data_IF_989396132564
#
_entry.id   IF_989396132564
#
_cell.length_a   1.000
_cell.length_b   1.000
_cell.length_c   1.000
_cell.angle_alpha   90.00
_cell.angle_beta   90.00
_cell.angle_gamma   90.00
#
_symmetry.space_group_name_H-M   'P 1'
#
loop_
_entity.id
_entity.type
_entity.pdbx_description
1 polymer ?
#
# COMPACT_ATOMS: atom_id res chain seq x y z
N UNK A 1 -38.37 -29.73 -2.18
CA UNK A 1 -38.16 -28.66 -1.71
C UNK A 1 -37.17 -27.72 -2.13
N UNK A 2 -36.38 -27.61 -2.86
CA UNK A 2 -35.07 -26.85 -3.63
C UNK A 2 -36.13 -25.85 -4.67
N UNK A 3 -37.24 -26.02 -4.99
CA UNK A 3 -38.17 -25.30 -5.72
C UNK A 3 -38.69 -23.84 -5.03
N UNK A 4 -38.93 -24.09 -3.83
CA UNK A 4 -39.61 -23.35 -2.81
C UNK A 4 -38.45 -22.88 -2.45
N UNK A 5 -37.29 -22.95 -2.23
CA UNK A 5 -36.25 -22.14 -1.43
C UNK A 5 -35.61 -20.97 -2.70
N UNK A 6 -35.53 -21.65 -4.16
CA UNK A 6 -35.33 -20.78 -4.85
C UNK A 6 -36.06 -19.45 -5.13
N UNK A 7 -37.31 -19.90 -5.01
CA UNK A 7 -38.46 -18.96 -5.33
C UNK A 7 -38.58 -18.14 -4.07
N UNK A 8 -38.05 -17.99 -3.23
CA UNK A 8 -38.52 -17.23 -1.68
C UNK A 8 -36.89 -16.44 -1.98
N UNK A 9 -35.67 -16.64 -2.81
CA UNK A 9 -34.77 -15.81 -3.11
C UNK A 9 -34.54 -14.86 -4.11
N UNK A 10 -35.34 -15.44 -5.08
CA UNK A 10 -36.16 -14.37 -6.50
C UNK A 10 -37.04 -13.58 -5.89
N UNK A 11 -37.75 -13.62 -5.21
CA UNK A 11 -38.64 -13.01 -4.32
C UNK A 11 -38.15 -11.76 -3.33
N UNK A 12 -36.98 -12.38 -2.77
CA UNK A 12 -36.23 -11.48 -1.88
C UNK A 12 -35.42 -10.36 -2.59
N UNK A 13 -34.74 -11.05 -3.90
CA UNK A 13 -34.15 -10.22 -4.75
C UNK A 13 -34.77 -8.98 -5.08
N UNK A 14 -35.65 -9.16 -5.55
CA UNK A 14 -37.14 -8.46 -6.03
C UNK A 14 -37.81 -7.05 -5.29
N UNK A 15 -37.73 -7.92 -3.90
CA UNK A 15 -37.99 -7.04 -2.70
C UNK A 15 -36.64 -5.88 -2.24
N UNK A 16 -36.01 -6.24 -2.71
CA UNK A 16 -34.36 -5.56 -2.07
C UNK A 16 -34.42 -4.40 -3.18
N UNK A 17 -34.50 -5.11 -4.50
CA UNK A 17 -34.71 -3.81 -5.39
C UNK A 17 -35.49 -3.20 -5.98
N UNK A 18 -36.76 -2.79 -4.80
CA UNK A 18 -37.72 -2.10 -4.29
C UNK A 18 -37.77 -1.98 -3.27
N UNK A 19 -36.90 -1.60 -2.68
CA UNK A 19 -36.58 -0.93 -1.15
C UNK A 19 -35.56 -0.09 -1.71
N UNK A 20 -34.31 -0.26 -2.37
CA UNK A 20 -33.31 0.14 -2.94
C UNK A 20 -33.46 1.93 -3.87
N UNK A 21 -35.05 1.65 -4.70
CA UNK A 21 -35.52 2.88 -5.42
C UNK A 21 -36.26 3.81 -4.50
N UNK A 22 -35.83 3.74 -3.19
CA UNK A 22 -36.43 5.00 -2.16
C UNK A 22 -35.32 5.47 -1.77
N UNK A 23 -33.91 5.26 -1.67
CA UNK A 23 -32.79 6.07 -0.94
C UNK A 23 -31.96 6.31 -2.48
N UNK A 24 -32.23 7.63 -3.61
CA UNK A 24 -31.31 8.05 -4.13
C UNK A 24 -29.78 7.91 -4.17
N UNK A 25 -29.98 7.44 -4.87
CA UNK A 25 -28.37 7.25 -5.54
C UNK A 25 -28.27 7.24 -6.96
N UNK A 26 -27.62 8.26 -7.75
CA UNK A 26 -27.92 8.24 -9.76
C UNK A 26 -27.06 7.14 -10.28
N UNK A 27 -26.56 6.42 -9.79
CA UNK A 27 -25.47 5.38 -10.58
C UNK A 27 -25.73 3.74 -10.96
N UNK A 28 -26.62 3.24 -10.42
CA UNK A 28 -27.16 2.25 -10.88
C UNK A 28 -28.13 1.61 -11.74
N UNK A 29 -28.28 2.10 -13.22
CA UNK A 29 -29.26 1.34 -14.12
C UNK A 29 -29.79 0.01 -14.05
N UNK A 30 -31.01 -0.27 -13.20
CA UNK A 30 -30.76 -1.78 -12.88
C UNK A 30 -31.54 -2.21 -14.45
N UNK A 31 -31.27 -1.59 -15.72
CA UNK A 31 -31.26 -2.52 -16.80
C UNK A 31 -30.14 -3.32 -17.40
N UNK A 32 -28.89 -2.93 -16.86
CA UNK A 32 -27.41 -3.35 -17.16
C UNK A 32 -26.92 -4.68 -15.99
N UNK A 33 -28.19 -4.93 -15.25
CA UNK A 33 -27.43 -6.46 -14.39
C UNK A 33 -28.07 -7.44 -15.17
N UNK A 34 -27.42 -8.07 -16.17
CA UNK A 34 -27.42 -9.47 -16.60
C UNK A 34 -27.27 -10.09 -15.45
N UNK A 35 -27.99 -9.87 -14.71
CA UNK A 35 -28.51 -11.09 -13.46
C UNK A 35 -28.86 -12.48 -13.97
N UNK A 36 -29.84 -12.42 -15.63
CA UNK A 36 -30.89 -13.51 -15.75
C UNK A 36 -29.98 -14.56 -16.39
N UNK A 37 -29.47 -14.23 -17.33
CA UNK A 37 -29.06 -15.07 -18.20
C UNK A 37 -27.18 -15.56 -17.57
N UNK A 38 -27.29 -15.36 -16.34
CA UNK A 38 -25.87 -16.17 -15.63
C UNK A 38 -26.60 -17.07 -14.72
N UNK A 39 -27.85 -16.47 -14.16
CA UNK A 39 -28.53 -17.33 -13.18
C UNK A 39 -28.98 -19.16 -13.98
N UNK A 40 -29.05 -18.75 -15.25
CA UNK A 40 -29.29 -19.98 -16.14
C UNK A 40 -28.54 -20.69 -16.54
N UNK A 41 -27.49 -20.17 -16.76
CA UNK A 41 -26.02 -20.98 -17.18
C UNK A 41 -25.80 -21.77 -15.47
N UNK A 42 -25.97 -20.96 -14.81
CA UNK A 42 -25.10 -22.15 -13.31
C UNK A 42 -26.03 -22.93 -13.16
N UNK A 43 -27.20 -22.62 -13.20
CA UNK A 43 -28.46 -23.58 -12.61
C UNK A 43 -28.31 -25.29 -13.91
N UNK A 44 -27.27 -25.37 -14.60
CA UNK A 44 -27.00 -26.52 -15.33
C UNK A 44 -25.61 -26.91 -15.04
N UNK A 45 -24.52 -26.17 -14.38
CA UNK A 45 -24.06 -26.95 -13.25
C UNK A 45 -23.71 -27.45 -12.21
N UNK A 46 -24.78 -28.25 -11.92
CA UNK A 46 -24.75 -28.97 -10.72
C UNK A 46 -23.79 -29.80 -10.41
N UNK A 47 -22.46 -28.67 -10.19
CA UNK A 47 -21.12 -29.35 -9.44
C UNK A 47 -21.32 -30.28 -8.01
N UNK A 48 -21.22 -31.20 -7.97
CA UNK A 48 -21.22 -32.00 -6.91
C UNK A 48 -20.71 -31.75 -5.52
N UNK A 49 -20.81 -31.49 -4.58
CA UNK A 49 -20.40 -30.59 -3.15
C UNK A 49 -19.07 -30.96 -3.05
N UNK A 50 -18.26 -32.10 -3.40
CA UNK A 50 -16.70 -32.69 -3.86
C UNK A 50 -16.23 -31.56 -4.93
N UNK A 51 -17.21 -31.31 -5.89
CA UNK A 51 -16.09 -30.57 -7.31
C UNK A 51 -16.20 -28.93 -6.36
N UNK A 52 -16.69 -28.19 -5.83
CA UNK A 52 -16.87 -27.47 -5.12
C UNK A 52 -15.96 -27.27 -3.68
N UNK A 53 -15.61 -28.31 -3.09
CA UNK A 53 -15.04 -28.32 -2.52
C UNK A 53 -13.24 -28.38 -2.66
N UNK A 54 -13.59 -28.85 -3.80
CA UNK A 54 -11.48 -29.29 -4.37
C UNK A 54 -11.47 -27.93 -4.84
N UNK A 55 -12.26 -27.28 -5.83
CA UNK A 55 -12.10 -25.83 -6.27
C UNK A 55 -11.84 -25.07 -5.36
N UNK A 56 -12.00 -24.86 -4.12
CA UNK A 56 -12.11 -23.94 -3.41
C UNK A 56 -10.49 -23.60 -2.61
N UNK A 57 -10.61 -25.25 -2.29
CA UNK A 57 -8.94 -25.60 -1.52
C UNK A 57 -7.85 -25.02 -2.80
N UNK A 58 -8.22 -25.85 -4.32
CA UNK A 58 -7.51 -24.75 -5.39
C UNK A 58 -7.27 -23.72 -5.08
N UNK A 59 -8.57 -22.63 -5.10
CA UNK A 59 -8.52 -21.41 -5.17
C UNK A 59 -7.69 -20.98 -3.50
N UNK A 60 -7.83 -21.42 -2.57
CA UNK A 60 -7.07 -20.69 -1.65
C UNK A 60 -5.25 -21.44 -1.79
N UNK A 61 -5.27 -22.50 -2.16
CA UNK A 61 -3.79 -22.85 -2.35
C UNK A 61 -2.95 -22.41 -3.55
N UNK A 62 -3.89 -21.36 -4.81
CA UNK A 62 -3.56 -20.59 -5.37
C UNK A 62 -2.92 -19.00 -4.91
N UNK A 63 -4.08 -18.23 -4.66
CA UNK A 63 -4.02 -17.56 -3.31
C UNK A 63 -2.33 -17.50 -2.70
N UNK A 64 -2.87 -18.70 -2.33
CA UNK A 64 -1.75 -18.18 -0.72
C UNK A 64 -0.45 -18.40 -1.92
N UNK A 65 -0.09 -19.23 -2.87
CA UNK A 65 1.22 -19.21 -3.38
C UNK A 65 1.68 -17.89 -4.49
N UNK A 66 0.22 -17.11 -5.02
CA UNK A 66 0.72 -15.77 -5.14
C UNK A 66 1.50 -15.05 -4.41
N UNK A 67 0.71 -14.98 -3.07
CA UNK A 67 0.90 -13.78 -2.25
C UNK A 67 2.23 -14.59 -1.63
N UNK A 68 2.45 -15.55 -1.59
CA UNK A 68 3.98 -16.04 -0.77
C UNK A 68 4.83 -15.89 -2.00
N UNK A 69 4.86 -16.13 -3.29
CA UNK A 69 5.89 -15.57 -4.47
C UNK A 69 5.76 -14.04 -4.48
N UNK A 70 4.76 -13.05 -3.97
CA UNK A 70 4.68 -11.59 -3.81
C UNK A 70 5.69 -11.28 -2.99
N UNK A 71 5.62 -11.67 -1.49
CA UNK A 71 5.94 -11.41 -0.61
C UNK A 71 7.65 -11.55 -0.54
N UNK A 72 7.71 -12.94 -0.89
CA UNK A 72 9.19 -13.30 -1.02
C UNK A 72 9.89 -11.92 -2.00
N UNK A 73 9.33 -12.06 -3.38
CA UNK A 73 9.67 -10.83 -3.93
C UNK A 73 10.29 -9.49 -3.57
N UNK A 74 9.52 -9.25 -2.46
CA UNK A 74 9.28 -8.03 -1.83
C UNK A 74 10.32 -7.56 -0.94
N UNK A 75 10.25 -8.93 -0.02
CA UNK A 75 11.77 -8.95 0.64
C UNK A 75 13.13 -8.75 0.41
N UNK A 76 13.12 -9.65 -0.95
CA UNK A 76 14.39 -9.94 -1.40
C UNK A 76 14.93 -8.23 -2.04
N UNK A 77 13.60 -7.61 -2.27
CA UNK A 77 13.84 -6.08 -3.01
C UNK A 77 14.29 -4.92 -2.11
N UNK A 78 13.77 -5.53 -0.93
CA UNK A 78 14.04 -4.32 0.33
C UNK A 78 15.01 -4.10 1.16
N UNK A 79 15.50 -5.31 0.76
CA UNK A 79 17.18 -5.71 0.79
C UNK A 79 17.93 -5.05 0.09
N UNK A 80 17.62 -4.95 -1.48
CA UNK A 80 18.69 -3.93 -2.65
C UNK A 80 18.72 -2.59 -1.99
N UNK A 81 16.94 -2.07 -1.69
CA UNK A 81 16.91 -1.06 -1.06
C UNK A 81 17.90 -0.24 0.42
N UNK A 82 18.27 -1.16 1.29
CA UNK A 82 18.88 -0.76 2.25
C UNK A 82 20.56 -1.02 2.25
N UNK A 83 21.17 -1.77 1.10
CA UNK A 83 22.22 -1.22 0.73
C UNK A 83 22.41 0.05 -0.35
N UNK A 84 21.12 0.18 -1.18
CA UNK A 84 21.39 1.75 -1.56
C UNK A 84 21.22 2.59 -0.66
N UNK A 85 20.37 2.59 0.68
CA UNK A 85 20.49 3.65 1.42
C UNK A 85 21.82 3.44 2.59
N UNK A 86 22.89 2.39 2.18
CA UNK A 86 23.88 2.44 2.52
C UNK A 86 24.70 3.08 1.97
N UNK A 87 25.13 2.64 1.22
CA UNK A 87 25.80 3.41 -0.16
C UNK A 87 25.83 4.54 0.04
N UNK A 88 24.27 5.52 -0.24
CA UNK A 88 23.94 6.82 0.07
C UNK A 88 24.47 7.77 0.94
N UNK A 89 25.02 6.95 2.14
CA UNK A 89 25.28 7.74 3.27
C UNK A 89 26.22 9.07 3.36
N UNK A 90 26.74 9.39 2.18
CA UNK A 90 28.00 9.91 2.23
C UNK A 90 26.82 11.85 1.80
N UNK A 91 25.89 11.28 0.84
CA UNK A 91 24.65 12.21 0.33
C UNK A 91 24.37 12.65 1.44
N UNK A 92 23.85 12.12 2.44
CA UNK A 92 22.68 12.64 4.22
C UNK A 92 24.20 13.40 4.67
N UNK A 93 24.96 13.39 4.43
CA UNK A 93 26.14 14.56 4.93
C UNK A 93 25.72 15.81 4.68
N UNK A 94 25.51 16.04 3.15
CA UNK A 94 25.18 16.64 2.60
C UNK A 94 23.94 18.18 3.05
N UNK A 95 22.74 16.88 2.87
CA UNK A 95 21.53 17.53 3.41
C UNK A 95 21.02 16.56 4.82
N UNK A 96 21.64 16.83 6.07
CA UNK A 96 21.14 15.62 7.03
C UNK A 96 19.33 15.45 6.86
N UNK A 97 18.69 16.53 6.92
CA UNK A 97 17.50 16.61 6.42
C UNK A 97 16.78 16.04 6.10
N UNK A 98 17.46 15.04 4.79
CA UNK A 98 16.64 14.51 4.18
C UNK A 98 16.78 13.19 4.87
N UNK A 99 17.44 12.94 5.86
CA UNK A 99 16.87 11.84 6.79
C UNK A 99 15.14 11.50 6.92
N UNK A 100 14.86 12.74 7.47
CA UNK A 100 13.38 12.94 7.85
C UNK A 100 12.47 12.88 6.91
N UNK A 101 12.92 12.97 5.47
CA UNK A 101 11.80 13.35 4.76
C UNK A 101 11.92 11.54 3.98
N UNK A 102 13.39 10.73 4.23
CA UNK A 102 13.05 9.22 3.08
C UNK A 102 11.69 8.56 3.22
N UNK A 103 11.52 8.54 4.72
CA UNK A 103 10.75 7.32 4.75
C UNK A 103 9.61 7.61 4.23
N UNK A 104 9.11 9.09 5.21
CA UNK A 104 7.89 9.61 4.35
C UNK A 104 7.11 9.24 3.18
N UNK A 105 8.30 9.60 2.51
CA UNK A 105 8.33 10.10 0.36
C UNK A 105 8.36 8.56 0.06
N UNK A 106 8.75 7.61 0.69
CA UNK A 106 8.94 6.59 0.04
C UNK A 106 7.71 5.78 0.45
N UNK A 107 7.02 5.68 1.45
CA UNK A 107 6.03 5.19 1.78
C UNK A 107 4.75 5.56 1.35
N UNK A 108 4.81 7.56 0.76
CA UNK A 108 3.66 7.80 0.47
C UNK A 108 3.64 7.30 -1.42
N UNK A 109 4.48 7.26 -1.89
CA UNK A 109 4.55 6.28 -2.95
C UNK A 109 3.91 5.09 -3.06
N UNK A 110 4.91 4.08 -2.48
CA UNK A 110 3.83 3.04 -1.61
C UNK A 110 2.20 3.49 -1.98
N UNK A 111 1.81 4.14 -0.75
CA UNK A 111 0.67 4.15 -0.68
C UNK A 111 -0.43 4.28 -2.09
N UNK A 112 -0.48 5.67 -2.52
CA UNK A 112 -0.45 6.58 -3.67
C UNK A 112 -1.01 5.48 -4.87
N UNK A 113 -0.05 4.26 -5.39
CA UNK A 113 0.18 3.87 -6.54
C UNK A 113 -0.17 2.24 -6.21
N UNK A 114 -0.36 1.81 -4.98
CA UNK A 114 -0.80 0.16 -4.22
C UNK A 114 -2.13 0.69 -4.20
N UNK A 115 -2.66 2.10 -3.75
CA UNK A 115 -4.20 2.26 -3.85
C UNK A 115 -4.91 2.11 -5.48
N UNK A 116 -4.05 3.26 -6.39
CA UNK A 116 -4.40 2.45 -7.45
C UNK A 116 -4.40 1.47 -8.00
N UNK A 117 -3.31 0.17 -7.45
CA UNK A 117 -3.42 -0.86 -8.08
C UNK A 117 -4.13 -2.21 -7.35
N UNK A 118 -5.06 -1.64 -6.45
CA UNK A 118 -6.07 -2.04 -5.67
C UNK A 118 -7.62 -1.73 -6.36
N UNK A 119 -7.56 -0.59 -6.48
CA UNK A 119 -8.56 -0.26 -7.69
C UNK A 119 -8.58 -0.90 -8.90
N UNK A 120 -7.49 -0.82 -9.74
CA UNK A 120 -7.13 -1.62 -11.15
C UNK A 120 -8.07 -2.85 -11.03
N UNK A 121 -7.30 -3.58 -9.78
CA UNK A 121 -7.77 -5.16 -9.41
C UNK A 121 -9.07 -5.27 -9.30
N UNK A 122 -9.68 -4.29 -8.31
CA UNK A 122 -11.22 -4.35 -8.50
C UNK A 122 -11.65 -3.59 -9.89
N UNK A 123 -11.45 -3.11 -10.72
CA UNK A 123 -12.49 -2.90 -11.34
C UNK A 123 -12.46 -3.53 -12.51
N UNK A 124 -10.90 -4.37 -12.76
CA UNK A 124 -10.93 -5.99 -13.27
C UNK A 124 -11.52 -6.84 -13.15
N UNK A 125 -11.83 -7.54 -11.66
CA UNK A 125 -12.39 -8.65 -11.36
C UNK A 125 -14.00 -8.09 -11.62
N UNK A 126 -14.54 -7.10 -11.44
CA UNK A 126 -16.24 -6.14 -11.96
C UNK A 126 -16.28 -6.05 -12.87
N UNK A 127 -14.77 -6.33 -14.02
CA UNK A 127 -15.19 -6.22 -15.39
C UNK A 127 -15.54 -4.23 -15.93
N UNK A 128 -15.36 -3.39 -14.65
CA UNK A 128 -15.59 -2.05 -15.18
C UNK A 128 -14.19 -1.93 -16.31
N UNK A 129 -12.98 -2.15 -16.16
CA UNK A 129 -11.90 -1.76 -16.86
C UNK A 129 -11.68 -2.87 -17.92
N UNK A 130 -11.27 -3.26 -19.19
CA UNK A 130 -10.69 -4.00 -19.67
C UNK A 130 -9.12 -3.86 -19.68
N UNK A 131 -8.57 -4.96 -20.01
CA UNK A 131 -6.64 -4.71 -19.77
C UNK A 131 -6.26 -3.84 -21.31
N UNK A 132 -7.23 -3.24 -22.17
CA UNK A 132 -6.67 -2.45 -23.32
C UNK A 132 -6.09 -1.21 -23.12
N UNK A 133 -5.84 -0.68 -21.81
CA UNK A 133 -5.23 0.66 -21.46
C UNK A 133 -5.80 2.15 -21.90
N UNK A 134 -7.54 1.80 -22.48
CA UNK A 134 -8.54 2.95 -22.57
C UNK A 134 -9.26 2.64 -21.85
N UNK A 135 -10.27 3.71 -21.64
CA UNK A 135 -11.69 4.30 -20.89
C UNK A 135 -10.97 5.71 -19.81
N UNK A 136 -12.50 5.98 -19.56
CA UNK A 136 -12.35 7.42 -19.15
C UNK A 136 -12.16 6.82 -17.26
N UNK A 137 -12.74 5.90 -16.95
CA UNK A 137 -12.29 5.30 -15.68
C UNK A 137 -10.54 5.30 -15.27
N UNK A 138 -9.99 4.38 -16.37
CA UNK A 138 -8.73 4.86 -16.02
C UNK A 138 -7.77 5.49 -15.96
N UNK A 139 -8.39 6.97 -17.17
CA UNK A 139 -7.98 8.12 -17.22
C UNK A 139 -8.37 8.64 -16.07
N UNK A 140 -9.15 9.02 -15.23
CA UNK A 140 -9.76 9.55 -14.03
C UNK A 140 -8.48 8.53 -12.52
N UNK A 141 -8.56 7.76 -12.76
CA UNK A 141 -7.91 7.01 -11.77
C UNK A 141 -6.07 7.40 -11.93
N UNK A 142 -5.79 7.49 -12.81
CA UNK A 142 -4.19 7.60 -13.59
C UNK A 142 -3.82 9.59 -13.15
N UNK A 143 -4.85 10.23 -13.09
CA UNK A 143 -4.75 11.51 -13.13
C UNK A 143 -5.27 12.07 -11.64
N UNK A 144 -5.69 10.90 -11.18
CA UNK A 144 -6.17 11.59 -9.68
C UNK A 144 -4.56 10.90 -8.71
N UNK A 145 -4.04 10.05 -9.24
CA UNK A 145 -2.86 9.50 -8.58
C UNK A 145 -1.30 10.78 -8.81
N UNK A 146 -1.31 11.24 -10.14
CA UNK A 146 -0.55 12.27 -10.41
C UNK A 146 -0.95 13.37 -9.65
N UNK A 147 -2.13 13.95 -9.69
CA UNK A 147 -2.56 14.70 -8.36
C UNK A 147 -2.28 14.60 -6.82
N UNK A 148 -2.55 13.74 -6.12
CA UNK A 148 -2.48 13.31 -5.12
C UNK A 148 -0.46 13.16 -5.23
N UNK A 149 -0.36 13.02 -5.96
CA UNK A 149 1.34 12.76 -5.99
C UNK A 149 2.11 14.09 -5.81
N UNK A 150 1.53 15.21 -6.67
CA UNK A 150 2.45 16.53 -6.15
C UNK A 150 1.65 17.23 -4.78
N UNK A 151 0.11 17.28 -4.91
CA UNK A 151 0.00 17.43 -3.27
C UNK A 151 0.39 17.18 -2.08
N UNK A 152 0.77 15.57 -1.96
CA UNK A 152 1.23 15.01 -1.26
C UNK A 152 2.81 15.57 -1.20
N UNK A 153 3.70 15.15 -2.21
CA UNK A 153 4.75 15.84 -1.90
C UNK A 153 5.48 17.11 -1.93
N UNK A 154 4.69 18.42 -2.17
CA UNK A 154 4.39 19.42 -1.71
C UNK A 154 3.95 19.30 0.08
N UNK A 155 3.45 18.72 0.69
CA UNK A 155 3.09 18.48 2.19
C UNK A 155 4.43 18.13 2.82
N UNK A 156 4.76 16.70 2.44
CA UNK A 156 5.78 16.30 2.49
C UNK A 156 6.99 16.73 2.98
N UNK A 157 7.29 17.70 1.75
CA UNK A 157 8.48 18.63 1.75
C UNK A 157 8.51 19.65 2.88
N UNK A 158 6.56 20.58 2.96
CA UNK A 158 6.44 21.14 4.20
C UNK A 158 6.90 20.63 5.78
N UNK A 159 6.62 19.34 5.79
CA UNK A 159 6.32 18.85 7.02
C UNK A 159 7.89 18.39 7.40
N UNK A 160 8.64 17.85 6.70
CA UNK A 160 9.70 16.95 6.86
C UNK A 160 11.20 18.49 6.85
N UNK A 161 10.91 19.13 6.24
CA UNK A 161 11.31 20.99 6.61
C UNK A 161 11.26 21.16 8.03
N UNK A 162 10.26 21.03 8.00
CA UNK A 162 9.77 21.82 9.93
C UNK A 162 10.03 20.68 10.91
N UNK A 163 9.94 19.83 10.53
CA UNK A 163 10.40 18.92 11.74
C UNK A 163 11.40 18.93 11.56
N UNK A 164 12.51 19.02 10.17
CA UNK A 164 14.18 18.75 10.60
C UNK A 164 14.34 20.01 11.69
N UNK A 165 14.11 21.04 11.41
CA UNK A 165 14.19 22.35 11.99
C UNK A 165 13.92 22.21 13.25
N UNK A 166 12.80 21.27 13.72
CA UNK A 166 12.63 21.06 15.15
C UNK A 166 13.68 20.52 16.03
N UNK A 167 13.93 20.00 15.07
CA UNK A 167 15.34 18.50 15.32
C UNK A 167 16.40 19.27 15.32
N UNK A 168 16.81 20.24 15.58
CA UNK A 168 17.80 20.95 15.02
C UNK A 168 18.97 21.31 13.95
N UNK A 169 18.36 20.34 12.81
CA UNK A 169 19.17 20.27 11.76
C UNK A 169 18.94 20.90 10.60
N UNK A 170 19.79 21.77 9.81
CA UNK A 170 20.38 22.59 8.69
C UNK A 170 19.23 22.32 7.61
N UNK A 171 18.49 22.98 7.12
CA UNK A 171 17.17 22.53 6.42
C UNK A 171 16.85 23.42 5.94
N UNK A 172 16.87 23.76 4.48
CA UNK A 172 16.88 24.83 3.54
C UNK A 172 15.37 25.02 2.90
N UNK A 173 13.97 25.61 3.12
CA UNK A 173 12.67 25.14 2.65
C UNK A 173 12.89 25.00 1.45
N UNK A 174 13.48 25.96 0.53
CA UNK A 174 13.35 25.81 -1.18
C UNK A 174 14.20 24.30 -1.30
N UNK A 175 15.23 24.05 -0.92
CA UNK A 175 15.56 23.04 -1.35
C UNK A 175 15.06 21.43 -0.78
N UNK A 176 14.31 21.59 0.23
CA UNK A 176 13.61 20.22 0.62
C UNK A 176 12.23 19.96 0.13
N UNK A 177 11.42 20.89 -0.36
CA UNK A 177 10.76 21.77 -1.09
C UNK A 177 10.86 21.04 -2.52
N UNK A 178 11.98 21.35 -2.98
CA UNK A 178 12.10 21.12 -4.71
C UNK A 178 12.53 19.23 -4.77
N UNK A 179 13.50 18.97 -3.90
CA UNK A 179 13.72 17.80 -3.76
C UNK A 179 12.35 16.86 -3.60
N UNK A 180 11.83 17.04 -2.73
CA UNK A 180 9.98 16.49 -2.59
C UNK A 180 9.16 16.33 -3.65
N UNK A 181 9.11 17.50 -4.57
CA UNK A 181 8.31 17.90 -5.46
C UNK A 181 8.84 16.66 -6.69
N UNK A 182 10.17 16.92 -7.06
CA UNK A 182 10.93 16.93 -8.03
C UNK A 182 11.15 15.30 -8.31
N UNK A 183 11.89 14.47 -7.07
CA UNK A 183 11.64 13.25 -6.71
C UNK A 183 10.53 12.30 -6.77
N UNK A 184 8.99 13.40 -6.49
CA UNK A 184 7.59 13.12 -6.44
C UNK A 184 7.46 12.76 -7.89
N UNK A 185 7.59 13.85 -8.83
CA UNK A 185 7.02 14.14 -10.09
C UNK A 185 7.39 12.76 -10.42
N UNK A 186 8.99 12.76 -10.71
CA UNK A 186 9.88 11.85 -11.71
C UNK A 186 9.01 10.46 -11.01
N UNK A 187 9.54 10.34 -9.93
CA UNK A 187 9.21 8.85 -9.52
C UNK A 187 7.55 8.20 -9.81
N UNK A 188 6.32 9.10 -9.82
CA UNK A 188 5.44 8.97 -9.97
C UNK A 188 4.88 8.16 -11.89
N UNK A 189 5.90 8.57 -12.95
CA UNK A 189 6.27 8.35 -14.04
C UNK A 189 6.18 6.67 -13.79
N UNK A 190 7.64 6.50 -13.35
CA UNK A 190 7.94 4.57 -13.10
C UNK A 190 6.60 3.71 -12.45
N UNK A 191 6.41 4.11 -11.00
CA UNK A 191 5.21 3.72 -10.29
C UNK A 191 4.03 3.77 -10.70
N UNK A 192 3.44 4.86 -11.86
CA UNK A 192 2.52 4.15 -12.93
C UNK A 192 2.60 3.18 -13.75
N UNK A 193 4.09 3.01 -14.85
CA UNK A 193 4.36 1.67 -15.43
C UNK A 193 4.14 0.65 -14.48
N UNK A 194 5.00 0.75 -13.57
CA UNK A 194 5.06 -0.71 -13.31
C UNK A 194 3.49 -0.87 -12.15
N UNK A 195 2.57 -0.22 -11.86
CA UNK A 195 1.40 -0.32 -11.19
C UNK A 195 0.24 -0.72 -12.08
N UNK A 196 0.56 -0.39 -13.70
CA UNK A 196 -0.01 -1.05 -15.25
C UNK A 196 0.26 -1.92 -14.93
N UNK A 197 2.07 -2.28 -15.78
CA UNK A 197 2.33 -3.72 -15.89
C UNK A 197 1.81 -4.65 -14.94
N UNK A 198 1.94 -4.15 -13.39
CA UNK A 198 1.66 -5.30 -12.83
C UNK A 198 0.17 -5.70 -12.69
N UNK A 199 -1.02 -4.98 -12.57
CA UNK A 199 -2.17 -5.22 -12.33
C UNK A 199 -2.51 -5.95 -13.96
N UNK A 200 -2.26 -5.12 -14.91
CA UNK A 200 -2.71 -6.14 -16.79
C UNK A 200 -2.40 -7.47 -16.92
N UNK A 201 -0.39 -7.12 -16.07
CA UNK A 201 -0.09 -8.97 -16.65
C UNK A 201 -0.84 -10.14 -15.31
N UNK A 202 -0.57 -9.62 -14.21
CA UNK A 202 -0.96 -9.88 -13.63
C UNK A 202 -2.93 -10.63 -13.77
N UNK A 203 -3.74 -10.28 -13.74
CA UNK A 203 -4.68 -10.41 -14.56
C UNK A 203 -4.55 -11.19 -15.59
N UNK A 204 -4.26 -10.88 -17.11
CA UNK A 204 -3.97 -11.63 -18.08
C UNK A 204 -3.56 -12.91 -17.52
N UNK A 205 -2.28 -12.99 -16.89
CA UNK A 205 -2.25 -14.47 -16.90
C UNK A 205 -3.04 -15.17 -15.49
N UNK A 206 -4.14 -14.93 -15.90
CA UNK A 206 -4.83 -15.26 -14.36
C UNK A 206 -4.81 -15.77 -13.16
N UNK A 207 -3.83 -14.35 -12.59
CA UNK A 207 -3.18 -14.03 -11.17
C UNK A 207 -4.31 -13.47 -10.84
N UNK A 208 -4.37 -13.56 -9.52
CA UNK A 208 -5.33 -12.28 -8.73
C UNK A 208 -4.06 -11.13 -8.52
N UNK A 209 -4.97 -10.03 -8.58
CA UNK A 209 -4.15 -9.00 -9.04
C UNK A 209 -3.91 -8.52 -7.70
N UNK A 210 -4.68 -9.01 -6.68
CA UNK A 210 -5.41 -8.32 -5.42
C UNK A 210 -4.13 -8.93 -4.32
N UNK A 211 -3.67 -10.14 -5.00
CA UNK A 211 -2.57 -11.30 -4.06
C UNK A 211 -0.91 -10.21 -4.38
N UNK A 212 -0.80 -9.77 -5.74
CA UNK A 212 0.71 -9.33 -6.02
C UNK A 212 1.21 -8.51 -6.25
N UNK A 213 -0.44 -7.43 -6.65
CA UNK A 213 -0.06 -5.88 -7.12
C UNK A 213 0.46 -5.00 -5.88
N UNK A 214 0.18 -5.46 -4.78
CA UNK A 214 0.50 -4.21 -3.50
C UNK A 214 1.93 -4.81 -3.57
N UNK A 215 2.44 -5.54 -2.75
CA UNK A 215 3.73 -5.95 -2.60
C UNK A 215 4.64 -5.69 -3.58
N UNK A 216 4.65 -5.66 -4.75
CA UNK A 216 5.42 -5.40 -5.99
C UNK A 216 5.45 -3.75 -6.22
N UNK A 217 3.99 -3.38 -5.82
CA UNK A 217 4.17 -1.69 -6.07
C UNK A 217 4.81 -0.78 -4.69
N UNK A 218 4.72 -1.41 -3.58
CA UNK A 218 5.81 -0.86 -2.39
C UNK A 218 6.66 -1.29 -2.58
N UNK A 219 7.23 -2.27 -3.24
CA UNK A 219 8.57 -2.83 -3.46
C UNK A 219 9.33 -1.76 -4.30
N UNK A 220 8.63 -1.35 -5.80
CA UNK A 220 8.98 -0.66 -6.76
C UNK A 220 8.90 0.78 -5.98
N UNK A 221 8.19 1.78 -4.82
CA UNK A 221 7.87 2.03 -4.60
C UNK A 221 9.46 2.45 -3.50
N UNK A 222 10.06 1.82 -2.83
CA UNK A 222 11.16 1.77 -2.14
C UNK A 222 12.37 1.76 -3.35
N UNK A 223 12.50 0.72 -4.23
CA UNK A 223 13.77 1.03 -5.26
C UNK A 223 13.51 1.78 -6.07
N UNK A 224 12.49 2.63 -6.45
CA UNK A 224 12.89 3.57 -7.58
C UNK A 224 12.85 5.07 -6.84
N UNK A 225 11.86 5.38 -5.33
CA UNK A 225 11.43 6.78 -4.82
C UNK A 225 13.00 6.99 -4.23
N UNK A 226 13.91 6.20 -3.44
CA UNK A 226 15.19 6.62 -2.86
C UNK A 226 16.41 7.02 -3.85
N UNK A 227 16.29 6.28 -4.63
CA UNK A 227 17.70 6.84 -5.92
C UNK A 227 17.30 8.06 -6.31
N UNK A 228 15.92 8.14 -6.50
CA UNK A 228 15.63 9.63 -7.30
C UNK A 228 15.26 10.95 -6.21
N UNK A 229 15.17 10.57 -5.03
CA UNK A 229 15.66 10.99 -4.06
C UNK A 229 16.45 12.00 -4.11
N UNK A 230 17.31 10.93 -3.76
CA UNK A 230 18.99 11.38 -4.30
C UNK A 230 19.61 11.96 -5.32
N UNK A 231 19.07 11.79 -6.78
CA UNK A 231 19.26 12.10 -7.91
C UNK A 231 18.70 13.72 -7.63
N UNK A 232 18.13 13.60 -7.34
CA UNK A 232 16.85 14.83 -6.98
C UNK A 232 17.68 16.22 -6.38
N UNK A 233 17.99 15.55 -5.47
CA UNK A 233 18.95 16.18 -4.35
C UNK A 233 20.66 16.93 -4.91
N UNK A 234 20.86 16.02 -5.76
CA UNK A 234 22.34 16.04 -6.51
C UNK A 234 22.08 17.43 -7.85
N UNK A 235 20.90 17.37 -8.16
CA UNK A 235 20.33 18.37 -9.45
C UNK A 235 20.19 19.37 -8.43
N UNK A 236 19.62 19.80 -7.69
CA UNK A 236 18.71 21.09 -6.50
C UNK A 236 19.96 21.89 -5.98
N UNK A 237 20.76 20.91 -6.10
CA UNK A 237 22.40 21.49 -5.07
C UNK A 237 22.77 22.24 -5.77
N UNK A 238 22.85 21.67 -7.55
CA UNK A 238 23.41 22.32 -8.26
C UNK A 238 23.41 23.61 -9.32
N UNK A 239 21.83 23.70 -8.62
CA UNK A 239 21.51 24.99 -9.47
C UNK A 239 21.73 26.09 -8.43
N UNK A 240 21.14 27.14 -9.60
CA UNK A 240 21.57 28.45 -9.02
C UNK A 240 20.51 28.75 -8.39
N UNK A 241 20.33 30.25 -7.96
CA UNK A 241 19.34 30.56 -6.74
C UNK A 241 17.99 30.74 -7.96
N UNK A 242 18.59 31.97 -8.92
CA UNK A 242 17.32 32.13 -9.98
C UNK A 242 16.99 30.86 -10.25
N UNK A 243 17.28 29.37 -10.90
CA UNK A 243 16.76 28.35 -11.60
C UNK A 243 15.73 27.66 -10.76
N UNK A 244 16.31 27.72 -8.75
CA UNK A 244 15.74 26.88 -7.88
C UNK A 244 14.10 27.84 -7.67
N UNK A 245 14.31 29.26 -8.22
CA UNK A 245 12.48 29.78 -7.80
C UNK A 245 12.04 29.73 -9.26
N UNK A 246 12.35 29.56 -9.97
CA UNK A 246 11.63 29.39 -11.41
C UNK A 246 11.02 28.23 -11.33
N UNK A 247 11.84 27.13 -11.22
CA UNK A 247 11.53 25.30 -10.96
C UNK A 247 10.40 25.86 -9.47
N UNK A 248 10.83 26.49 -8.49
CA UNK A 248 9.70 26.55 -7.77
C UNK A 248 8.03 27.42 -7.82
N UNK A 249 8.68 28.33 -8.98
CA UNK A 249 7.41 29.02 -9.33
C UNK A 249 6.57 27.45 -10.30
N UNK A 250 7.42 27.09 -11.08
CA UNK A 250 6.63 26.05 -12.00
C UNK A 250 5.83 24.91 -11.38
N UNK A 251 6.43 24.31 -10.13
CA UNK A 251 5.79 23.22 -8.98
C UNK A 251 4.58 24.40 -8.09
N UNK A 252 4.81 25.03 -7.96
CA UNK A 252 3.57 26.24 -7.11
C UNK A 252 2.38 25.99 -8.31
N UNK A 253 2.61 26.75 -9.69
CA UNK A 253 1.66 26.61 -10.57
C UNK A 253 1.21 25.10 -10.75
N UNK A 254 2.12 24.08 -10.74
CA UNK A 254 1.36 22.70 -10.99
C UNK A 254 0.56 22.23 -9.95
N UNK A 255 0.85 22.73 -8.61
CA UNK A 255 0.21 22.77 -7.18
C UNK A 255 -0.94 23.31 -7.47
N UNK A 256 -1.11 24.63 -7.88
CA UNK A 256 -2.46 24.89 -7.88
C UNK A 256 -3.42 24.64 -8.88
N UNK A 257 -2.82 24.28 -10.32
CA UNK A 257 -3.67 23.41 -11.46
C UNK A 257 -4.19 22.27 -10.05
N UNK A 258 -3.33 21.30 -9.36
CA UNK A 258 -3.82 20.04 -8.89
C UNK A 258 -4.92 20.07 -7.66
N UNK A 259 -4.89 21.81 -7.32
CA UNK A 259 -5.53 21.79 -6.23
C UNK A 259 -7.37 22.42 -7.29
N UNK A 260 -7.19 23.04 -8.45
CA UNK A 260 -8.43 23.59 -9.13
C UNK A 260 -9.12 22.42 -9.62
N UNK A 261 -8.25 21.70 -10.59
CA UNK A 261 -8.75 20.50 -11.51
C UNK A 261 -9.94 19.61 -10.39
N UNK A 262 -9.67 19.21 -9.94
CA UNK A 262 -10.83 18.45 -8.98
C UNK A 262 -12.22 18.88 -8.92
N UNK A 263 -12.33 20.20 -9.00
CA UNK A 263 -13.52 21.10 -8.76
C UNK A 263 -14.25 21.85 -10.04
N UNK A 264 -13.34 21.48 -11.12
CA UNK A 264 -13.32 22.10 -12.02
C UNK A 264 -14.84 21.47 -13.11
N UNK A 265 -15.38 21.63 -13.96
CA UNK A 265 -16.97 20.83 -14.43
C UNK A 265 -16.07 20.06 -15.66
N UNK A 266 -14.59 20.09 -15.74
CA UNK A 266 -14.32 18.77 -16.65
C UNK A 266 -13.72 17.76 -15.85
N UNK A 267 -13.80 17.86 -14.53
CA UNK A 267 -14.05 17.14 -13.44
C UNK A 267 -14.27 15.71 -13.17
N UNK A 268 -14.14 14.46 -13.45
CA UNK A 268 -15.18 13.11 -13.58
C UNK A 268 -15.44 13.17 -11.48
N UNK A 269 -16.64 12.41 -11.60
CA UNK A 269 -16.84 12.31 -10.57
C UNK A 269 -15.84 11.17 -9.79
N UNK A 270 -15.40 10.20 -10.26
CA UNK A 270 -14.57 9.14 -9.72
C UNK A 270 -13.68 9.59 -9.13
N UNK A 271 -13.08 11.00 -10.01
CA UNK A 271 -11.34 11.61 -9.82
C UNK A 271 -11.79 12.42 -8.17
N UNK A 272 -13.30 13.08 -8.19
CA UNK A 272 -12.75 14.04 -7.07
C UNK A 272 -13.48 12.85 -6.23
N UNK A 273 -14.09 11.42 -6.33
CA UNK A 273 -14.41 10.76 -5.05
C UNK A 273 -12.98 10.52 -4.49
N UNK A 274 -12.11 9.90 -5.30
CA UNK A 274 -10.92 9.20 -5.26
C UNK A 274 -9.68 10.65 -4.28
N UNK A 275 -9.60 11.51 -4.63
CA UNK A 275 -9.10 12.60 -4.04
C UNK A 275 -9.48 13.35 -2.34
N UNK A 276 -11.12 13.05 -2.56
CA UNK A 276 -11.83 13.26 -1.50
C UNK A 276 -11.32 12.70 -0.22
N UNK A 277 -12.03 11.12 -0.79
CA UNK A 277 -11.40 10.09 0.46
C UNK A 277 -10.06 9.77 0.56
N UNK A 278 -9.05 9.58 -0.43
CA UNK A 278 -7.39 9.77 0.21
C UNK A 278 -6.95 10.57 1.02
N UNK A 279 -7.49 11.84 0.16
CA UNK A 279 -6.14 12.64 0.40
C UNK A 279 -5.84 12.95 2.36
N UNK A 280 -7.00 13.00 3.14
CA UNK A 280 -7.16 12.61 4.60
C UNK A 280 -6.45 12.21 5.21
N UNK A 281 -6.25 10.79 4.79
CA UNK A 281 -5.37 9.80 5.44
C UNK A 281 -4.01 9.59 4.56
N UNK A 282 -4.24 10.07 3.66
CA UNK A 282 -2.97 10.36 3.02
C UNK A 282 -1.59 11.86 3.75
N UNK A 283 -2.49 12.72 4.22
CA UNK A 283 -1.99 13.53 5.05
C UNK A 283 -1.55 12.90 6.25
N UNK A 284 -2.45 12.23 6.96
CA UNK A 284 -2.43 11.62 8.34
C UNK A 284 -0.69 10.77 8.21
N UNK A 285 -1.09 9.65 7.12
CA UNK A 285 0.06 8.94 6.83
C UNK A 285 1.55 9.33 6.46
N UNK A 286 1.75 10.94 5.64
CA UNK A 286 2.93 11.55 5.59
C UNK A 286 3.33 12.26 7.37
N UNK A 287 2.15 12.16 8.14
CA UNK A 287 2.84 12.53 9.87
C UNK A 287 3.16 11.31 10.34
N UNK A 288 2.64 10.35 10.10
CA UNK A 288 3.10 9.08 10.88
C UNK A 288 4.60 8.74 10.44
N UNK A 289 4.94 9.27 8.93
CA UNK A 289 6.08 8.59 8.08
C UNK A 289 7.18 9.40 9.07
N UNK A 290 6.77 10.87 8.31
CA UNK A 290 7.75 11.91 9.38
C UNK A 290 8.24 11.48 10.67
N UNK A 291 7.36 11.12 11.49
CA UNK A 291 7.65 10.67 12.79
C UNK A 291 7.99 9.54 13.11
N UNK A 292 7.58 7.96 12.53
CA UNK A 292 8.64 7.14 12.27
C UNK A 292 10.37 7.25 12.24
N UNK A 293 10.60 8.49 10.68
CA UNK A 293 11.73 8.82 10.02
C UNK A 293 12.83 9.44 11.45
N UNK A 294 11.91 10.60 12.20
CA UNK A 294 12.50 11.14 13.58
C UNK A 294 12.60 10.19 14.51
N UNK A 295 11.95 9.23 14.96
CA UNK A 295 12.23 7.84 15.60
C UNK A 295 13.73 7.20 15.08
N UNK A 296 13.56 6.81 13.92
CA UNK A 296 14.63 6.09 13.45
C UNK A 296 15.96 6.78 13.63
N UNK A 297 16.22 8.76 12.97
CA UNK A 297 16.71 9.35 13.17
C UNK A 297 17.68 9.39 14.40
N UNK A 298 16.40 9.36 15.87
CA UNK A 298 17.12 9.45 17.29
C UNK A 298 17.87 8.18 17.96
N UNK A 299 16.88 7.09 17.01
CA UNK A 299 18.01 5.59 17.63
C UNK A 299 18.81 5.18 17.38
N UNK A 300 19.30 5.91 15.83
CA UNK A 300 20.36 5.44 14.80
C UNK A 300 21.62 4.93 15.69
N UNK A 301 21.67 5.82 16.57
CA UNK A 301 22.87 5.35 17.43
C UNK A 301 23.12 4.49 18.49
N UNK A 302 22.04 4.61 18.54
CA UNK A 302 21.55 2.93 19.55
C UNK A 302 21.82 1.82 18.70
N UNK A 303 21.02 1.52 17.81
CA UNK A 303 20.62 0.49 16.70
C UNK A 303 22.14 0.23 16.06
N UNK A 304 23.30 1.06 15.88
CA UNK A 304 24.42 0.88 15.52
C UNK A 304 25.28 0.03 16.28
N UNK A 305 25.24 -0.10 17.18
CA UNK A 305 26.04 -1.82 17.88
C UNK A 305 25.41 -2.42 17.73
N UNK A 306 24.35 -3.16 17.04
CA UNK A 306 23.33 -4.03 16.44
C UNK A 306 23.42 -3.94 15.30
N UNK A 307 24.36 -3.51 14.19
CA UNK A 307 23.84 -3.49 12.90
C UNK A 307 23.32 -4.13 12.12
N UNK A 308 23.06 -5.50 12.83
CA UNK A 308 22.35 -6.36 12.07
C UNK A 308 20.82 -6.48 12.08
N UNK A 309 20.64 -5.82 13.02
CA UNK A 309 19.43 -5.38 13.55
C UNK A 309 18.30 -4.15 11.93
N UNK A 310 19.58 -3.43 11.85
CA UNK A 310 19.01 -2.10 11.12
C UNK A 310 19.47 -2.28 9.67
N UNK A 311 19.74 -3.68 9.33
CA UNK A 311 19.57 -4.42 7.22
C UNK A 311 18.28 -5.03 7.97
N UNK A 312 17.42 -4.79 8.82
CA UNK A 312 16.52 -5.90 8.89
C UNK A 312 15.01 -5.34 9.06
N UNK A 313 15.30 -3.43 9.54
CA UNK A 313 14.39 -2.82 9.80
C UNK A 313 13.15 -2.55 8.34
N UNK A 314 14.16 -2.05 7.37
CA UNK A 314 13.40 -1.40 6.17
C UNK A 314 12.30 -3.19 5.47
N UNK A 315 12.99 -4.05 5.06
CA UNK A 315 12.21 -5.43 4.96
C UNK A 315 11.37 -5.45 5.74
N UNK A 316 11.09 -5.45 7.13
CA UNK A 316 10.09 -6.05 8.26
C UNK A 316 9.56 -4.95 8.52
N UNK A 317 9.40 -3.43 8.37
CA UNK A 317 8.05 -2.74 8.01
C UNK A 317 7.47 -2.81 6.86
N UNK A 318 8.17 -2.57 5.53
CA UNK A 318 7.56 -3.12 4.85
C UNK A 318 6.59 -4.21 4.10
N UNK A 319 6.82 -5.27 4.70
CA UNK A 319 6.49 -6.53 4.59
C UNK A 319 5.45 -7.03 5.06
N UNK A 320 5.49 -6.50 6.42
CA UNK A 320 4.14 -5.67 7.30
C UNK A 320 3.29 -5.28 6.78
N UNK A 321 3.58 -3.53 6.25
CA UNK A 321 3.05 -3.33 5.20
C UNK A 321 2.21 -3.90 4.18
N UNK A 322 3.00 -4.48 3.28
CA UNK A 322 2.46 -5.40 1.86
C UNK A 322 1.57 -6.81 2.15
N UNK A 323 1.39 -7.16 3.62
CA UNK A 323 0.83 -8.44 3.79
C UNK A 323 -0.57 -7.61 4.29
N UNK A 324 -0.54 -6.64 4.94
CA UNK A 324 -1.63 -5.55 4.84
C UNK A 324 -2.24 -5.15 3.73
N UNK A 325 -1.60 -5.35 3.13
CA UNK A 325 -2.40 -4.40 1.57
C UNK A 325 -2.68 -5.49 0.92
N UNK A 326 -2.08 -6.39 0.80
CA UNK A 326 -3.00 -7.87 0.28
C UNK A 326 -4.32 -8.29 0.86
N UNK A 327 -4.42 -8.11 2.03
CA UNK A 327 -5.68 -8.47 2.99
C UNK A 327 -6.37 -7.16 2.50
N UNK A 328 -6.54 -5.73 2.63
CA UNK A 328 -7.29 -4.92 2.46
C UNK A 328 -7.43 -4.87 0.74
N UNK A 329 -6.73 -4.99 -0.08
CA UNK A 329 -7.36 -5.40 -1.48
C UNK A 329 -8.18 -6.38 -1.84
N UNK A 330 -8.13 -7.83 -0.53
CA UNK A 330 -8.85 -8.55 -0.89
C UNK A 330 -10.21 -8.32 -0.49
N UNK A 331 -10.20 -7.85 0.57
CA UNK A 331 -11.42 -7.42 1.15
C UNK A 331 -12.23 -6.56 0.73
N UNK A 332 -11.45 -5.31 0.22
CA UNK A 332 -12.07 -4.58 -0.98
C UNK A 332 -12.57 -5.12 -2.40
N UNK A 333 -12.48 -5.77 -3.03
CA UNK A 333 -12.97 -7.07 -4.13
C UNK A 333 -13.80 -7.65 -3.41
N UNK A 334 -13.68 -8.31 -2.30
CA UNK A 334 -14.68 -9.19 -2.04
C UNK A 334 -16.06 -8.55 -1.42
N UNK A 335 -15.71 -7.35 -1.05
CA UNK A 335 -17.33 -6.46 -0.69
C UNK A 335 -17.77 -5.98 -1.61
N UNK A 336 -16.90 -5.58 -2.96
CA UNK A 336 -17.34 -5.03 -3.94
C UNK A 336 -18.45 -6.19 -4.94
N UNK A 337 -17.66 -7.33 -4.74
CA UNK A 337 -18.74 -8.20 -5.30
C UNK A 337 -19.67 -9.11 -4.72
N UNK A 338 -19.65 -8.71 -3.11
CA UNK A 338 -20.86 -9.44 -2.34
C UNK A 338 -20.61 -10.23 -2.08
N UNK A 339 -19.17 -10.90 -1.95
CA UNK A 339 -18.75 -12.90 -1.24
C UNK A 339 -18.63 -12.20 0.01
N UNK A 340 -18.47 -11.20 0.17
CA UNK A 340 -18.07 -10.95 1.95
C UNK A 340 -19.47 -10.23 2.56
N UNK A 341 -19.94 -10.32 3.44
CA UNK A 341 -20.96 -9.27 4.24
C UNK A 341 -20.01 -8.62 5.34
N UNK A 342 -20.42 -7.57 5.33
CA UNK A 342 -20.26 -6.86 6.36
C UNK A 342 -20.56 -6.59 7.72
N UNK A 343 -19.57 -7.46 8.78
CA UNK A 343 -20.18 -7.88 10.56
C UNK A 343 -19.18 -7.53 10.69
N UNK A 344 -19.24 -7.27 12.22
CA UNK A 344 -18.60 -6.26 13.37
C UNK A 344 -17.59 -7.35 13.37
N UNK A 345 -18.38 -9.09 13.58
CA UNK A 345 -17.54 -9.76 14.03
C UNK A 345 -16.83 -10.31 12.57
N UNK A 346 -15.55 -10.73 12.28
CA UNK A 346 -14.73 -11.70 11.24
C UNK A 346 -15.69 -12.32 10.80
N UNK A 347 -15.87 -13.08 10.02
CA UNK A 347 -16.84 -14.02 9.28
C UNK A 347 -15.95 -15.13 9.36
N UNK A 348 -16.56 -16.42 9.13
CA UNK A 348 -15.57 -17.36 8.61
C UNK A 348 -14.47 -17.29 7.47
N UNK A 349 -14.79 -16.67 5.93
CA UNK A 349 -13.79 -16.66 5.14
C UNK A 349 -13.01 -15.69 5.52
N UNK A 350 -12.99 -14.61 6.07
CA UNK A 350 -12.42 -13.76 6.80
C UNK A 350 -11.08 -14.45 7.63
N UNK A 351 -11.56 -15.08 8.85
CA UNK A 351 -10.95 -15.81 9.75
C UNK A 351 -9.90 -16.74 8.87
N UNK A 352 -9.93 -17.56 7.87
CA UNK A 352 -9.36 -17.92 6.94
C UNK A 352 -8.07 -17.42 6.06
N UNK A 353 -8.78 -15.96 6.05
CA UNK A 353 -7.48 -15.46 5.05
C UNK A 353 -6.63 -14.67 6.38
N UNK A 354 -6.73 -14.32 7.79
CA UNK A 354 -6.04 -14.34 8.96
C UNK A 354 -5.14 -15.07 9.03
N UNK A 355 -5.83 -16.41 9.08
CA UNK A 355 -4.77 -17.91 9.65
C UNK A 355 -3.54 -17.84 8.60
N UNK A 356 -4.48 -17.92 6.84
CA UNK A 356 -3.23 -18.00 5.47
C UNK A 356 -2.38 -16.96 6.11
N UNK A 357 -2.60 -15.19 6.28
CA UNK A 357 -1.38 -14.45 6.70
C UNK A 357 -0.35 -14.98 7.77
N UNK A 358 -0.90 -15.23 9.00
CA UNK A 358 -0.27 -15.65 10.20
C UNK A 358 0.74 -16.80 9.35
N UNK A 359 0.72 -18.09 8.45
CA UNK A 359 1.24 -18.71 7.81
C UNK A 359 2.41 -18.30 6.87
N UNK A 360 2.01 -17.40 6.74
CA UNK A 360 2.93 -16.42 5.22
C UNK A 360 3.64 -15.48 6.05
N UNK A 361 3.24 -15.04 7.58
CA UNK A 361 4.15 -13.89 7.94
C UNK A 361 5.50 -14.95 8.76
N UNK A 362 5.18 -16.02 9.01
CA UNK A 362 5.99 -17.04 9.80
C UNK A 362 7.76 -17.29 8.64
N UNK A 363 6.90 -17.82 7.19
CA UNK A 363 7.47 -17.81 6.34
C UNK A 363 8.87 -16.77 6.49
N UNK A 364 8.17 -15.64 5.51
CA UNK A 364 8.74 -14.23 5.61
C UNK A 364 9.31 -13.57 6.28
N UNK A 365 8.97 -13.62 7.87
CA UNK A 365 9.88 -12.81 8.76
C UNK A 365 10.93 -13.81 9.26
N UNK A 366 10.99 -15.54 9.02
CA UNK A 366 12.35 -16.23 9.10
C UNK A 366 13.12 -15.68 8.22
N UNK A 367 13.15 -15.58 6.99
CA UNK A 367 13.36 -14.51 5.62
C UNK A 367 14.47 -14.04 6.54
N UNK A 368 13.28 -12.86 6.72
CA UNK A 368 14.14 -11.47 7.00
C UNK A 368 15.04 -11.65 7.57
N UNK A 369 14.84 -12.33 9.30
CA UNK A 369 15.88 -13.01 10.41
C UNK A 369 17.13 -13.37 9.40
N UNK A 370 17.35 -14.45 8.94
CA UNK A 370 17.93 -15.41 8.39
C UNK A 370 18.69 -14.20 7.39
N UNK A 371 18.35 -13.64 6.35
CA UNK A 371 18.93 -12.31 5.11
C UNK A 371 19.77 -11.27 6.52
N UNK A 372 19.06 -10.99 7.32
CA UNK A 372 20.05 -9.63 7.74
C UNK A 372 20.86 -10.21 8.26
N UNK A 373 20.92 -11.14 9.50
CA UNK A 373 22.23 -12.22 9.57
C UNK A 373 23.06 -12.45 8.56
N UNK A 374 23.08 -12.83 7.25
CA UNK A 374 23.64 -13.21 6.66
C UNK A 374 24.57 -11.85 5.73
N UNK A 375 23.81 -11.02 5.51
CA UNK A 375 24.13 -9.57 4.80
C UNK A 375 25.20 -8.83 6.17
N UNK A 376 24.63 -8.94 7.47
CA UNK A 376 25.76 -8.46 8.29
C UNK A 376 27.36 -9.50 8.80
N UNK A 377 26.75 -10.21 8.35
CA UNK A 377 28.26 -11.34 8.38
C UNK A 377 28.91 -11.11 6.87
N UNK A 378 28.49 -10.78 5.52
CA UNK A 378 28.79 -10.38 4.67
C UNK A 378 29.77 -9.13 4.53
N UNK A 379 29.08 -8.28 5.26
CA UNK A 379 29.75 -6.74 5.94
C UNK A 379 30.67 -6.72 6.72
N UNK A 380 30.85 -7.63 7.26
CA UNK A 380 31.56 -7.55 8.48
C UNK A 380 31.33 -6.72 9.14
N UNK A 381 29.68 -6.67 9.99
CA UNK A 381 29.28 -6.00 10.84
C UNK A 381 28.39 -6.24 12.20
N UNK A 382 28.24 -5.99 13.48
CA UNK A 382 27.79 -6.72 14.53
C UNK A 382 26.89 -7.30 14.50
N UNK A 383 26.41 -8.73 14.40
CA UNK A 383 24.89 -9.40 14.46
C UNK A 383 24.67 -10.05 15.79
N UNK A 384 23.66 -10.10 15.74
CA UNK A 384 23.13 -11.19 17.04
C UNK A 384 23.67 -12.44 16.82
N UNK A 385 23.28 -13.64 17.32
CA UNK A 385 23.41 -15.21 16.77
C UNK A 385 21.82 -15.53 15.85
N UNK A 386 22.10 -16.32 14.97
CA UNK A 386 20.78 -16.49 13.97
C UNK A 386 19.85 -17.00 14.37
N UNK A 387 20.10 -17.57 15.75
CA UNK A 387 18.31 -17.94 16.41
C UNK A 387 17.85 -16.88 16.77
N UNK A 388 18.84 -16.09 17.56
CA UNK A 388 18.17 -14.77 18.26
C UNK A 388 17.39 -13.48 17.30
N UNK A 389 18.21 -13.51 15.75
CA UNK A 389 17.11 -12.75 14.88
C UNK A 389 16.30 -13.43 14.19
N UNK A 390 16.36 -14.75 13.75
CA UNK A 390 14.72 -15.30 12.86
C UNK A 390 13.68 -15.08 14.53
N UNK A 391 14.29 -15.44 15.80
CA UNK A 391 12.75 -15.60 16.74
C UNK A 391 12.81 -13.88 16.90
N UNK A 392 13.16 -12.97 17.06
CA UNK A 392 12.70 -11.48 17.23
C UNK A 392 12.17 -11.11 15.90
N UNK A 393 12.50 -11.62 14.73
CA UNK A 393 11.61 -11.41 13.59
C UNK A 393 10.16 -11.64 13.91
N UNK A 394 10.04 -13.11 13.96
CA UNK A 394 9.11 -13.94 13.77
C UNK A 394 8.33 -13.31 14.93
N UNK A 395 8.28 -12.98 16.50
CA UNK A 395 7.66 -12.66 17.02
C UNK A 395 6.99 -11.22 16.98
N UNK A 396 7.89 -10.15 16.80
CA UNK A 396 7.62 -9.06 16.46
C UNK A 396 6.68 -9.29 15.28
N UNK A 397 6.96 -9.63 13.73
CA UNK A 397 5.87 -9.94 12.96
C UNK A 397 4.95 -10.38 13.51
N UNK A 398 4.44 -11.48 13.73
CA UNK A 398 3.48 -12.14 14.28
C UNK A 398 2.37 -11.58 15.00
N UNK A 399 3.07 -10.59 15.99
CA UNK A 399 2.26 -9.53 17.05
C UNK A 399 1.79 -8.33 15.61
N UNK A 400 2.55 -7.76 14.93
CA UNK A 400 2.07 -6.84 13.69
C UNK A 400 0.83 -7.35 13.01
N UNK A 401 1.43 -8.79 12.47
CA UNK A 401 -0.05 -9.69 11.47
C UNK A 401 -0.90 -9.47 12.04
N UNK A 402 -1.36 -9.79 13.70
CA UNK A 402 -2.30 -9.76 14.34
C UNK A 402 -2.99 -8.56 14.25
N UNK A 403 -2.17 -7.73 14.48
CA UNK A 403 -2.91 -6.06 14.37
C UNK A 403 -3.22 -5.75 13.02
N UNK A 404 -2.03 -5.88 11.54
CA UNK A 404 -3.15 -5.72 10.65
C UNK A 404 -4.35 -6.59 10.16
N UNK A 405 -4.52 -8.10 10.27
CA UNK A 405 -5.70 -8.61 10.28
C UNK A 405 -6.79 -7.61 10.65
N UNK A 406 -6.55 -7.77 11.83
CA UNK A 406 -7.93 -6.73 12.55
C UNK A 406 -8.10 -5.32 11.52
N UNK A 407 -6.70 -4.67 11.52
CA UNK A 407 -6.96 -3.30 11.00
C UNK A 407 -7.20 -3.22 9.36
N UNK A 408 -6.96 -4.52 8.69
CA UNK A 408 -7.58 -4.36 7.38
C UNK A 408 -8.94 -4.66 6.98
N UNK A 409 -9.41 -5.49 8.49
CA UNK A 409 -10.89 -6.25 7.94
C UNK A 409 -11.57 -4.83 8.50
N UNK A 410 -11.40 -4.75 9.28
CA UNK A 410 -12.64 -3.28 10.04
C UNK A 410 -12.06 -1.90 9.26
N UNK A 411 -11.17 -1.40 8.98
CA UNK A 411 -11.36 -0.63 7.97
C UNK A 411 -11.69 -0.68 6.80
N UNK A 412 -11.76 -1.73 6.21
CA UNK A 412 -12.10 -2.15 4.84
C UNK A 412 -14.17 -2.21 5.03
N UNK A 413 -14.27 -2.64 6.31
CA UNK A 413 -15.59 -3.27 6.22
C UNK A 413 -16.26 -1.47 6.34
N UNK A 414 -16.13 -0.82 7.44
CA UNK A 414 -16.34 0.37 7.63
C UNK A 414 -16.48 1.11 6.82
N UNK A 415 -15.20 1.53 6.34
CA UNK A 415 -14.99 2.24 4.80
C UNK A 415 -16.29 1.92 3.72
N UNK A 416 -16.51 0.64 3.43
CA UNK A 416 -17.76 0.38 3.19
C UNK A 416 -19.04 0.41 3.26
N UNK A 417 -19.18 0.34 4.06
CA UNK A 417 -20.43 0.59 4.90
C UNK A 417 -20.94 2.08 5.52
N UNK A 418 -20.10 2.71 5.28
CA UNK A 418 -20.19 4.58 5.07
C UNK A 418 -20.39 4.92 3.37
N UNK A 419 -20.21 4.15 2.80
CA UNK A 419 -20.01 4.16 1.33
C UNK A 419 -18.74 4.88 0.58
N UNK A 420 -17.58 4.79 1.34
CA UNK A 420 -15.97 5.24 0.95
C UNK A 420 -15.39 4.10 0.56
N UNK A 421 -15.07 3.79 -0.57
CA UNK A 421 -14.16 3.10 -1.35
C UNK A 421 -13.14 2.33 -0.47
N UNK A 422 -13.15 1.06 -0.16
CA UNK A 422 -11.66 1.22 0.85
C UNK A 422 -10.73 0.76 0.00
N UNK A 423 -10.71 0.85 -1.29
CA UNK A 423 -9.28 0.99 -1.80
C UNK A 423 -8.42 2.54 -1.53
N UNK A 424 -9.33 3.56 -1.36
CA UNK A 424 -8.93 4.71 -1.02
C UNK A 424 -8.59 5.00 0.42
N UNK A 425 -8.67 4.04 1.32
CA UNK A 425 -8.49 4.17 2.64
C UNK A 425 -7.64 2.93 3.35
N UNK A 426 -8.21 1.41 3.27
CA UNK A 426 -7.39 0.79 3.98
C UNK A 426 -6.30 0.54 3.94
N UNK A 427 -5.24 0.57 2.31
CA UNK A 427 -4.05 0.63 2.60
C UNK A 427 -3.18 1.51 2.84
N UNK A 428 -3.43 3.11 2.26
CA UNK A 428 -2.22 3.82 3.45
C UNK A 428 -2.71 3.70 4.47
N UNK A 429 -4.08 3.52 5.28
CA UNK A 429 -3.67 3.23 7.10
C UNK A 429 -3.23 2.14 7.39
N UNK A 430 -3.09 1.26 6.31
CA UNK A 430 -2.20 0.04 7.18
C UNK A 430 -0.69 0.23 7.01
N UNK A 431 -0.22 0.60 6.35
CA UNK A 431 1.29 1.19 5.86
C UNK A 431 1.32 1.83 6.70
N UNK A 432 0.93 2.98 6.49
CA UNK A 432 1.02 4.15 7.72
C UNK A 432 0.98 4.03 9.06
N UNK A 433 0.38 2.73 9.42
CA UNK A 433 0.33 2.36 11.20
C UNK A 433 1.28 1.31 10.99
N UNK A 434 1.88 0.19 10.24
CA UNK A 434 2.64 -0.44 10.36
C UNK A 434 4.18 0.05 10.70
N UNK A 435 4.39 1.37 9.98
CA UNK A 435 5.55 1.90 9.94
C UNK A 435 6.03 2.46 11.45
N UNK A 436 4.75 2.83 11.97
CA UNK A 436 4.85 2.85 13.52
C UNK A 436 4.68 2.13 14.33
N UNK A 437 3.67 1.20 14.06
CA UNK A 437 3.60 0.13 15.19
C UNK A 437 4.88 -1.18 15.07
N UNK A 438 5.84 -0.94 13.77
CA UNK A 438 6.47 -1.88 13.57
C UNK A 438 7.69 -1.95 14.18
N UNK A 439 7.77 -0.33 14.03
CA UNK A 439 9.05 0.15 15.09
C UNK A 439 9.03 -0.04 16.34
N UNK A 440 7.84 0.17 16.88
CA UNK A 440 7.95 0.55 18.06
C UNK A 440 7.41 -1.24 19.17
N UNK A 441 6.86 -2.14 18.21
CA UNK A 441 7.18 -3.70 18.61
C UNK A 441 8.52 -4.17 18.76
N UNK A 442 9.38 -3.57 17.00
CA UNK A 442 10.62 -4.38 17.50
C UNK A 442 11.43 -3.52 18.47
N UNK A 443 11.36 -2.19 18.87
CA UNK A 443 11.98 -2.32 19.97
C UNK A 443 11.66 -2.33 21.03
N UNK A 444 10.55 -2.83 21.54
CA UNK A 444 9.69 -3.19 22.70
C UNK A 444 10.71 -5.24 22.58
N UNK A 445 10.48 -5.63 21.64
CA UNK A 445 11.19 -6.97 21.50
C UNK A 445 12.59 -7.32 21.59
N UNK A 446 13.31 -6.33 21.50
CA UNK A 446 14.67 -6.18 21.45
C UNK A 446 14.69 -5.80 22.75
N UNK A 447 14.63 -5.36 23.45
CA UNK A 447 14.42 -4.75 24.83
C UNK A 447 14.48 -5.83 25.79
N UNK A 448 13.09 -6.66 25.62
CA UNK A 448 12.53 -7.82 26.25
C UNK A 448 13.44 -9.01 26.11
N UNK A 449 14.79 -9.08 25.10
CA UNK A 449 15.39 -10.02 24.30
C UNK A 449 16.30 -9.45 25.32
N UNK A 450 16.51 -8.39 25.97
CA UNK A 450 17.95 -7.89 26.51
C UNK A 450 19.11 -7.39 25.43
N UNK A 451 18.33 -7.23 23.93
CA UNK A 451 19.31 -6.76 22.82
C UNK A 451 20.08 -5.26 23.03
N UNK A 452 18.75 -4.29 23.62
CA UNK A 452 18.76 -2.93 23.57
C UNK A 452 18.92 -2.38 25.49
#
# INVERSE_FOLDING_TARGET
MITRTMQKHINDCKFRCHTWKIRKSPLVNCRDVICMERVEKVSNQIQTPRHILHSLKNSISKDFKESLFSLILCTMGNLITGIIMGVSTSSLRVLPALIVLIPPAIGMRGNIFASLGSRLGTYLHTGQITPDFKGKLLRQNVNSSFILTILMSAYLGLIATFTAKLLGMHADFTDMMLVSLLAGVISAFFMLALTMATSFFSYRRGWNPDNVTTPIITLGGDIITLPLLFISMSIIITLGGTEKMLLLYLFIALGIISLVIPFSKFSGQHLKKILIESTPIMLIGGLLGTFSGSILGNSFEGLIGIAGVLTMIPAFLEDGGAIGGILAARFSSLLHIGSLEYSLIPPKKARKMFLSMHVIGIIVFSMIGSFAFVISKSVSVGALPIHEMIIISVITGEILIFAVNLIAYYSSVISFRHGIDPDNITIPTITSLMDVMGMGCLILVLIAFGAI
#
